data_IF_864223426477
#
_entry.id   IF_864223426477
#
_cell.length_a   1.000
_cell.length_b   1.000
_cell.length_c   1.000
_cell.angle_alpha   90.00
_cell.angle_beta   90.00
_cell.angle_gamma   90.00
#
_symmetry.space_group_name_H-M   'P 1'
#
loop_
_entity.id
_entity.type
_entity.pdbx_description
1 polymer ?
#
# COMPACT_ATOMS: atom_id res chain seq x y z
N UNK A 1 30.13 3.45 -13.40
CA UNK A 1 29.75 1.90 -14.49
C UNK A 1 28.50 1.74 -13.75
N UNK A 2 28.25 1.52 -12.05
CA UNK A 2 27.88 0.96 -11.34
C UNK A 2 26.36 1.46 -11.36
N UNK A 3 25.78 2.98 -11.70
CA UNK A 3 24.77 3.45 -12.06
C UNK A 3 23.91 2.85 -13.01
N UNK A 4 24.61 2.82 -14.58
CA UNK A 4 23.83 1.63 -15.94
C UNK A 4 23.55 0.63 -15.31
N UNK A 5 24.02 0.17 -14.34
CA UNK A 5 23.65 -1.36 -14.17
C UNK A 5 22.33 -1.38 -13.54
N UNK A 6 22.38 -0.90 -11.92
CA UNK A 6 21.56 -0.77 -10.85
C UNK A 6 20.27 0.16 -11.95
N UNK A 7 20.16 0.86 -12.54
CA UNK A 7 19.02 1.96 -13.45
C UNK A 7 18.34 0.64 -14.17
N UNK A 8 19.16 -0.58 -15.03
CA UNK A 8 18.67 -1.01 -15.72
C UNK A 8 17.64 -2.30 -15.32
N UNK A 9 17.97 -2.80 -14.13
CA UNK A 9 17.93 -3.57 -13.42
C UNK A 9 16.12 -3.35 -12.66
N UNK A 10 16.63 -2.07 -11.99
CA UNK A 10 15.16 -1.33 -11.58
C UNK A 10 13.94 -1.33 -12.93
N UNK A 11 14.71 0.10 -13.98
CA UNK A 11 14.07 -0.74 -15.23
C UNK A 11 13.16 -1.69 -15.97
N UNK A 12 13.66 -2.67 -15.72
CA UNK A 12 13.59 -4.06 -16.42
C UNK A 12 12.35 -4.77 -15.10
N UNK A 13 12.91 -5.00 -13.74
CA UNK A 13 11.60 -5.43 -12.78
C UNK A 13 10.64 -4.51 -13.27
N UNK A 14 10.33 -3.00 -13.15
CA UNK A 14 8.74 -2.32 -13.00
C UNK A 14 8.08 -2.77 -14.44
N UNK A 15 8.97 -2.88 -15.58
CA UNK A 15 8.19 -2.94 -16.81
C UNK A 15 8.01 -4.62 -16.59
N UNK A 16 8.68 -5.79 -16.29
CA UNK A 16 8.29 -6.77 -16.07
C UNK A 16 6.68 -6.75 -14.90
N UNK A 17 6.81 -6.47 -14.00
CA UNK A 17 5.86 -5.92 -12.79
C UNK A 17 4.51 -5.71 -13.67
N UNK A 18 5.04 -4.50 -14.20
CA UNK A 18 3.37 -3.82 -15.06
C UNK A 18 3.06 -4.63 -15.82
N UNK A 19 3.92 -5.45 -17.10
CA UNK A 19 3.27 -6.21 -17.84
C UNK A 19 2.55 -7.06 -17.60
N UNK A 20 2.86 -7.53 -16.86
CA UNK A 20 2.32 -8.84 -15.82
C UNK A 20 0.36 -7.90 -15.13
N UNK A 21 0.95 -6.88 -14.45
CA UNK A 21 -0.54 -6.55 -13.69
C UNK A 21 -1.36 -6.17 -14.90
N UNK A 22 -0.66 -5.36 -16.02
CA UNK A 22 -1.69 -4.86 -17.36
C UNK A 22 -2.44 -6.38 -17.65
N UNK A 23 -1.66 -7.30 -17.78
CA UNK A 23 -2.16 -8.60 -18.57
C UNK A 23 -3.60 -8.96 -17.84
N UNK A 24 -2.94 -9.07 -16.41
CA UNK A 24 -4.13 -9.73 -15.55
C UNK A 24 -5.35 -8.72 -15.14
N UNK A 25 -5.13 -7.25 -15.29
CA UNK A 25 -6.19 -6.27 -15.25
C UNK A 25 -6.91 -6.60 -16.72
N UNK A 26 -6.48 -6.93 -18.09
CA UNK A 26 -7.02 -7.44 -19.24
C UNK A 26 -7.72 -8.68 -18.94
N UNK A 27 -6.89 -9.51 -18.82
CA UNK A 27 -8.14 -11.04 -18.31
C UNK A 27 -9.54 -10.65 -17.34
N UNK A 28 -9.16 -10.04 -16.75
CA UNK A 28 -10.40 -9.37 -15.02
C UNK A 28 -11.30 -9.05 -15.54
N UNK A 29 -11.01 -8.01 -16.40
CA UNK A 29 -12.58 -7.04 -16.95
C UNK A 29 -12.55 -7.65 -18.45
N UNK A 30 -11.82 -8.77 -19.43
CA UNK A 30 -12.04 -8.94 -20.68
C UNK A 30 -12.13 -10.63 -20.51
N UNK A 31 -12.07 -11.05 -19.90
CA UNK A 31 -11.87 -12.71 -19.90
C UNK A 31 -13.30 -13.51 -19.51
N UNK A 32 -14.33 -12.66 -19.49
CA UNK A 32 -15.63 -13.11 -19.26
C UNK A 32 -15.85 -13.59 -17.39
N UNK A 33 -17.41 -13.54 -17.42
CA UNK A 33 -17.52 -13.83 -16.35
C UNK A 33 -17.92 -15.75 -16.10
N UNK A 34 -18.07 -16.07 -14.67
CA UNK A 34 -17.74 -17.16 -14.03
C UNK A 34 -19.09 -17.61 -14.29
N UNK A 35 -19.72 -19.31 -14.87
CA UNK A 35 -21.08 -18.99 -15.41
C UNK A 35 -22.01 -19.54 -14.22
N UNK A 36 -23.50 -19.05 -14.14
CA UNK A 36 -24.21 -19.27 -12.92
C UNK A 36 -24.34 -20.25 -12.62
N UNK A 37 -23.98 -21.77 -13.20
CA UNK A 37 -23.89 -22.92 -12.55
C UNK A 37 -22.40 -23.75 -11.41
N UNK A 38 -21.20 -22.44 -11.75
CA UNK A 38 -20.17 -22.44 -10.98
C UNK A 38 -20.26 -21.35 -9.68
N UNK A 39 -21.16 -20.21 -9.71
CA UNK A 39 -21.18 -19.47 -8.69
C UNK A 39 -22.06 -19.81 -7.18
N UNK A 40 -21.44 -18.88 -6.42
CA UNK A 40 -21.97 -19.43 -5.20
C UNK A 40 -23.16 -19.16 -5.12
N UNK A 41 -24.13 -19.76 -4.51
CA UNK A 41 -25.65 -19.87 -4.32
C UNK A 41 -26.25 -18.54 -3.73
N UNK A 42 -25.43 -17.47 -3.28
CA UNK A 42 -25.65 -16.23 -2.72
C UNK A 42 -25.52 -15.09 -3.74
N UNK A 43 -24.61 -15.35 -5.07
CA UNK A 43 -24.23 -14.57 -5.85
C UNK A 43 -25.01 -15.14 -7.31
N UNK A 44 -26.21 -15.94 -7.79
CA UNK A 44 -26.83 -16.07 -8.40
C UNK A 44 -27.57 -15.28 -9.16
N UNK A 45 -26.65 -14.60 -10.11
CA UNK A 45 -27.46 -13.17 -10.85
C UNK A 45 -26.73 -12.22 -11.07
N UNK A 46 -25.25 -12.47 -9.86
CA UNK A 46 -24.29 -10.88 -10.34
C UNK A 46 -23.43 -11.66 -11.07
N UNK A 47 -23.13 -10.60 -11.88
CA UNK A 47 -21.88 -10.65 -12.75
C UNK A 47 -20.61 -10.82 -11.69
N UNK A 48 -19.82 -12.21 -11.81
CA UNK A 48 -18.85 -12.35 -11.14
C UNK A 48 -17.89 -12.54 -12.40
N UNK A 49 -16.61 -11.80 -12.01
CA UNK A 49 -15.63 -11.59 -13.22
C UNK A 49 -14.71 -12.83 -13.04
N UNK A 50 -14.47 -14.05 -14.36
CA UNK A 50 -13.82 -15.05 -14.16
C UNK A 50 -12.50 -15.11 -13.40
N UNK A 51 -11.33 -14.19 -14.04
CA UNK A 51 -10.35 -14.07 -13.27
C UNK A 51 -9.70 -13.20 -11.91
N UNK A 52 -10.72 -13.29 -11.36
CA UNK A 52 -11.04 -11.78 -10.03
C UNK A 52 -9.89 -12.78 -8.99
N UNK A 53 -9.94 -14.16 -8.84
CA UNK A 53 -9.12 -15.13 -7.78
C UNK A 53 -7.55 -14.48 -8.40
N UNK A 54 -7.08 -15.17 -9.75
CA UNK A 54 -5.72 -14.68 -10.37
C UNK A 54 -5.44 -13.17 -10.24
N UNK A 55 -6.20 -11.96 -10.23
CA UNK A 55 -5.79 -11.00 -10.12
C UNK A 55 -5.50 -10.70 -8.49
N UNK A 56 -6.39 -11.34 -7.16
CA UNK A 56 -6.47 -11.28 -6.23
C UNK A 56 -4.78 -11.88 -5.52
N UNK A 57 -4.37 -13.08 -6.04
CA UNK A 57 -3.61 -13.41 -5.77
C UNK A 57 -1.99 -12.72 -6.06
N UNK A 58 -2.08 -12.26 -7.66
CA UNK A 58 -1.18 -11.23 -7.59
C UNK A 58 -0.88 -10.42 -7.11
N UNK A 59 -1.84 -9.41 -6.61
CA UNK A 59 -2.26 -8.15 -5.08
C UNK A 59 -1.16 -8.47 -4.28
N UNK A 60 -1.66 -10.08 -3.48
CA UNK A 60 -1.07 -10.51 -2.18
C UNK A 60 0.69 -11.26 -2.53
N UNK A 61 0.91 -11.48 -3.56
CA UNK A 61 2.42 -11.39 -4.08
C UNK A 61 2.99 -10.10 -4.33
N UNK A 62 2.61 -9.12 -4.57
CA UNK A 62 3.29 -7.72 -4.53
C UNK A 62 2.66 -7.55 -3.62
N UNK A 63 2.09 -7.46 -2.54
CA UNK A 63 1.87 -7.01 -1.19
C UNK A 63 2.97 -7.58 -0.43
N UNK A 64 3.32 -8.58 -0.48
CA UNK A 64 4.36 -9.26 0.25
C UNK A 64 5.66 -9.43 -0.20
N UNK A 65 5.51 -9.24 -0.83
CA UNK A 65 7.72 -8.65 -1.75
C UNK A 65 7.46 -7.46 -1.23
N UNK A 66 6.74 -6.25 -1.23
CA UNK A 66 7.05 -4.82 -1.00
C UNK A 66 7.02 -5.06 0.39
N UNK A 67 6.01 -5.54 1.43
CA UNK A 67 6.06 -5.58 2.65
C UNK A 67 7.74 -6.56 3.47
N UNK A 68 7.95 -7.40 2.46
CA UNK A 68 9.36 -7.59 2.72
C UNK A 68 10.39 -6.93 2.71
N UNK A 69 10.34 -6.30 1.79
CA UNK A 69 11.35 -5.27 1.09
C UNK A 69 11.71 -3.75 1.95
N UNK A 70 10.62 -3.29 2.44
CA UNK A 70 10.10 -2.21 3.66
C UNK A 70 10.93 -3.00 4.90
N UNK A 71 10.96 -4.10 5.55
CA UNK A 71 11.23 -3.97 6.33
C UNK A 71 12.79 -4.09 6.21
N UNK A 72 13.57 -5.35 4.98
CA UNK A 72 14.61 -5.54 4.69
C UNK A 72 15.53 -4.53 4.82
N UNK A 73 15.10 -2.96 4.20
CA UNK A 73 15.19 -2.28 3.73
C UNK A 73 15.56 -1.08 4.78
N UNK A 74 14.31 -1.55 5.71
CA UNK A 74 14.42 -0.45 6.81
C UNK A 74 15.21 -0.80 7.91
N UNK A 75 15.70 -2.25 7.94
CA UNK A 75 16.42 -2.77 8.88
C UNK A 75 18.11 -2.03 8.37
N UNK A 76 18.33 -2.59 7.12
CA UNK A 76 19.46 -2.43 6.96
C UNK A 76 19.77 -1.31 7.26
N UNK A 77 19.46 0.17 6.68
CA UNK A 77 18.95 1.37 7.02
C UNK A 77 19.52 1.84 8.67
N UNK A 78 18.87 1.28 9.35
CA UNK A 78 18.65 1.48 10.69
C UNK A 78 19.92 1.16 11.25
N UNK A 79 20.61 0.11 11.05
CA UNK A 79 21.91 -0.44 11.42
C UNK A 79 22.78 0.05 10.92
N UNK A 80 23.19 0.62 9.43
CA UNK A 80 23.70 1.59 9.12
C UNK A 80 24.08 2.91 9.73
N UNK A 81 22.89 3.29 9.61
CA UNK A 81 23.00 5.27 10.50
C UNK A 81 22.93 4.57 11.84
N UNK A 82 23.38 4.13 12.56
CA UNK A 82 23.47 3.32 13.94
C UNK A 82 25.05 3.36 14.41
N UNK A 83 25.37 2.56 13.41
CA UNK A 83 26.96 2.42 13.75
C UNK A 83 27.89 3.93 13.17
N UNK A 84 27.17 4.64 12.06
CA UNK A 84 27.90 5.74 11.06
C UNK A 84 27.52 6.56 11.32
N UNK A 85 26.13 7.20 12.10
CA UNK A 85 25.70 8.19 12.66
C UNK A 85 24.46 8.57 13.62
N UNK A 86 25.02 8.76 15.22
CA UNK A 86 23.92 8.83 15.93
C UNK A 86 22.94 9.81 16.22
N UNK A 87 23.11 11.07 15.18
CA UNK A 87 22.25 12.09 15.25
C UNK A 87 21.44 11.61 14.22
N UNK A 88 21.59 11.18 12.84
CA UNK A 88 20.20 10.70 12.14
C UNK A 88 19.44 9.44 12.44
N UNK A 89 20.29 8.61 13.49
CA UNK A 89 19.48 7.33 13.82
C UNK A 89 18.54 7.68 15.00
N UNK A 90 18.53 8.84 15.51
CA UNK A 90 17.46 9.25 16.34
C UNK A 90 16.35 9.83 15.54
N UNK A 91 17.01 10.67 14.45
CA UNK A 91 15.76 11.57 13.72
C UNK A 91 14.89 10.33 12.98
N UNK A 92 15.67 9.35 12.65
CA UNK A 92 14.71 8.09 11.65
C UNK A 92 13.95 7.65 13.01
N UNK A 93 14.48 7.47 13.98
CA UNK A 93 13.26 6.72 15.56
C UNK A 93 12.44 7.48 15.51
N UNK A 94 12.70 9.04 15.76
CA UNK A 94 11.56 9.98 15.68
C UNK A 94 10.35 10.14 14.84
N UNK A 95 10.76 9.91 13.84
CA UNK A 95 9.89 9.68 12.34
C UNK A 95 9.17 8.12 12.04
N UNK A 96 9.33 7.43 13.02
CA UNK A 96 9.01 5.89 13.37
C UNK A 96 8.05 6.35 14.09
N UNK A 97 8.27 6.85 15.49
CA UNK A 97 7.71 7.09 15.96
C UNK A 97 6.21 7.55 16.01
N UNK A 98 6.31 8.98 14.90
CA UNK A 98 5.24 10.14 14.72
C UNK A 98 4.32 8.57 13.72
N UNK A 99 4.71 8.06 12.87
CA UNK A 99 4.46 7.27 12.02
C UNK A 99 3.38 6.36 13.06
N UNK A 100 4.14 5.71 13.96
CA UNK A 100 3.17 4.54 14.81
C UNK A 100 1.96 5.36 15.54
N UNK A 101 2.09 6.44 15.83
CA UNK A 101 1.38 7.61 16.37
C UNK A 101 -0.17 7.59 15.63
N UNK A 102 0.66 7.88 14.14
CA UNK A 102 -0.64 8.13 13.19
C UNK A 102 -1.13 6.85 13.25
N UNK A 103 -0.64 5.45 13.15
CA UNK A 103 -1.34 4.53 12.42
C UNK A 103 -2.26 4.12 14.29
N UNK A 104 -1.82 4.72 15.40
CA UNK A 104 -2.69 4.00 16.54
C UNK A 104 -4.24 4.98 16.45
N UNK A 105 -4.00 6.29 16.12
CA UNK A 105 -4.76 7.14 15.94
C UNK A 105 -5.93 7.45 14.29
N UNK A 106 -5.33 6.86 13.79
CA UNK A 106 -6.20 6.06 12.12
C UNK A 106 -7.19 4.81 13.07
N UNK A 107 -6.41 3.85 13.21
CA UNK A 107 -6.91 2.45 14.03
C UNK A 107 -8.25 3.36 14.64
N UNK A 108 -7.83 3.77 15.88
CA UNK A 108 -8.88 4.19 16.79
C UNK A 108 -10.15 4.78 16.09
N UNK A 109 -10.09 6.08 15.31
CA UNK A 109 -11.43 6.38 14.40
C UNK A 109 -11.43 5.50 13.32
N UNK A 110 -11.29 4.47 13.09
CA UNK A 110 -12.06 3.54 12.30
C UNK A 110 -12.91 2.97 12.47
N UNK A 111 -14.19 2.84 11.67
CA UNK A 111 -14.97 1.65 11.86
C UNK A 111 -15.39 0.36 11.84
N UNK A 112 -15.71 0.09 12.61
CA UNK A 112 -15.71 -1.49 13.31
C UNK A 112 -17.03 -1.92 12.65
N UNK A 113 -18.36 -1.23 12.28
CA UNK A 113 -19.34 -1.70 11.87
C UNK A 113 -19.44 -2.86 10.99
N UNK A 114 -19.92 -3.96 11.16
CA UNK A 114 -19.87 -5.18 9.87
C UNK A 114 -20.50 -4.65 8.63
N UNK A 115 -19.83 -4.67 7.38
CA UNK A 115 -20.17 -4.24 6.16
C UNK A 115 -21.39 -5.12 5.47
N UNK A 116 -23.10 -4.62 5.12
CA UNK A 116 -23.32 -5.75 4.61
C UNK A 116 -22.96 -5.72 2.90
N UNK A 117 -22.38 -6.77 3.38
CA UNK A 117 -21.74 -8.01 2.13
C UNK A 117 -22.72 -8.72 1.14
N UNK A 118 -23.57 -8.82 0.29
CA UNK A 118 -24.24 -9.89 -0.04
C UNK A 118 -23.61 -11.23 -0.24
N UNK A 119 -24.05 -12.20 0.36
CA UNK A 119 -23.35 -13.66 0.25
C UNK A 119 -22.01 -13.60 1.07
N UNK A 120 -22.04 -13.18 1.85
CA UNK A 120 -20.46 -12.88 2.43
C UNK A 120 -20.51 -12.62 4.11
N UNK A 121 -20.74 -13.82 4.53
CA UNK A 121 -20.65 -13.46 6.33
C UNK A 121 -19.08 -14.02 7.04
N UNK A 122 -18.22 -13.81 6.07
CA UNK A 122 -16.77 -14.88 6.25
C UNK A 122 -16.30 -13.71 7.31
N UNK A 123 -15.26 -14.44 7.79
CA UNK A 123 -14.18 -13.95 8.91
C UNK A 123 -13.29 -12.45 8.29
N UNK A 124 -13.23 -12.20 7.27
CA UNK A 124 -12.60 -11.06 6.92
C UNK A 124 -13.90 -9.93 7.22
N UNK A 125 -15.03 -9.68 7.70
CA UNK A 125 -15.81 -9.04 7.54
C UNK A 125 -16.18 -8.70 9.49
N UNK A 126 -15.07 -8.51 10.10
CA UNK A 126 -15.08 -8.44 11.49
C UNK A 126 -14.58 -7.17 12.00
N UNK A 127 -15.24 -6.56 12.93
CA UNK A 127 -14.83 -5.17 13.27
C UNK A 127 -13.08 -4.58 13.52
N UNK A 128 -12.23 -5.98 14.30
CA UNK A 128 -10.74 -5.86 14.10
C UNK A 128 -10.74 -5.44 12.42
N UNK A 129 -10.64 -6.23 11.47
CA UNK A 129 -10.21 -6.20 10.25
C UNK A 129 -10.69 -5.20 9.60
N UNK A 130 -12.37 -4.89 9.70
CA UNK A 130 -12.65 -3.77 9.22
C UNK A 130 -12.03 -2.46 9.94
N UNK A 131 -11.75 -1.86 11.12
CA UNK A 131 -10.61 -0.67 11.56
C UNK A 131 -8.88 -0.85 10.99
N UNK A 132 -8.85 -1.94 10.89
CA UNK A 132 -7.36 -2.51 10.20
C UNK A 132 -6.99 -1.64 9.05
N UNK A 133 -8.43 -2.15 8.14
CA UNK A 133 -8.06 -1.55 7.11
C UNK A 133 -8.38 0.04 6.47
N UNK A 134 -9.30 0.20 7.39
CA UNK A 134 -9.22 1.99 7.73
C UNK A 134 -8.19 2.37 8.18
N UNK A 135 -7.51 2.25 8.83
CA UNK A 135 -5.93 2.82 9.63
C UNK A 135 -5.33 2.71 8.48
N UNK A 136 -5.31 2.05 7.27
CA UNK A 136 -4.27 2.23 6.30
C UNK A 136 -4.59 3.71 5.41
N UNK A 137 -6.37 3.32 4.91
CA UNK A 137 -6.84 3.90 3.93
C UNK A 137 -6.66 5.73 4.59
N UNK A 138 -6.65 5.88 5.67
CA UNK A 138 -6.67 7.07 6.86
C UNK A 138 -5.10 7.35 6.96
N UNK A 139 -4.20 6.33 7.05
CA UNK A 139 -2.69 6.87 6.89
C UNK A 139 -2.69 7.03 5.64
N UNK A 140 -2.92 6.80 4.66
CA UNK A 140 -2.66 7.38 3.19
C UNK A 140 -3.26 8.11 2.60
N UNK A 141 -4.00 8.80 2.86
CA UNK A 141 -5.15 10.42 2.85
C UNK A 141 -4.29 11.11 3.54
N UNK A 142 -3.77 11.16 5.29
CA UNK A 142 -3.59 11.92 5.53
C UNK A 142 -2.19 12.07 4.66
N UNK A 143 -0.93 11.25 4.99
CA UNK A 143 0.22 11.00 4.40
C UNK A 143 0.00 12.19 2.81
N UNK A 144 -0.64 11.72 2.10
CA UNK A 144 -1.18 12.26 0.49
C UNK A 144 -1.51 13.81 1.10
N UNK A 145 -2.38 14.34 1.80
CA UNK A 145 -2.34 15.84 2.07
C UNK A 145 -1.61 16.41 2.15
N UNK A 146 -0.41 15.89 3.62
CA UNK A 146 0.58 16.49 3.96
C UNK A 146 1.54 16.63 2.78
N UNK A 147 1.56 15.38 1.86
CA UNK A 147 2.68 15.55 0.91
C UNK A 147 2.27 16.86 -0.12
N UNK A 148 0.83 16.82 -0.23
CA UNK A 148 0.44 18.12 -0.92
C UNK A 148 0.74 19.61 -0.62
N UNK A 149 0.45 19.78 0.77
CA UNK A 149 0.59 20.71 1.50
C UNK A 149 2.07 21.27 1.50
N UNK A 150 2.83 20.17 1.67
CA UNK A 150 4.65 20.20 1.52
C UNK A 150 4.96 20.66 0.38
N UNK A 151 4.71 20.41 -1.10
CA UNK A 151 4.97 20.27 -2.00
C UNK A 151 4.58 22.19 -2.30
N UNK A 152 3.51 22.09 -1.50
CA UNK A 152 2.97 23.88 -2.33
C UNK A 152 3.82 24.85 -1.23
N UNK A 153 4.18 24.38 0.30
CA UNK A 153 4.23 25.64 1.07
C UNK A 153 6.16 25.47 0.93
N UNK A 154 6.19 24.27 0.24
CA UNK A 154 8.11 24.47 0.45
C UNK A 154 8.51 25.69 -0.38
N UNK A 155 8.14 26.02 -1.59
CA UNK A 155 8.67 27.06 -1.98
C UNK A 155 8.59 28.88 -1.21
N UNK A 156 7.38 28.37 -0.23
CA UNK A 156 6.99 29.89 0.41
C UNK A 156 8.30 30.25 1.28
N UNK A 157 8.41 28.75 2.20
CA UNK A 157 9.39 28.69 3.75
C UNK A 157 11.14 28.78 2.89
N UNK A 158 11.33 28.31 1.82
CA UNK A 158 12.42 28.91 0.67
C UNK A 158 12.78 30.48 0.60
N UNK A 159 11.44 30.89 0.64
CA UNK A 159 11.51 32.18 0.18
C UNK A 159 11.75 33.42 1.12
N UNK A 160 11.38 33.28 2.25
CA UNK A 160 11.31 33.38 3.66
C UNK A 160 12.98 33.53 4.17
N UNK A 161 13.75 32.39 4.34
CA UNK A 161 14.62 31.71 4.42
C UNK A 161 15.83 32.72 3.93
N UNK A 162 15.57 32.85 2.72
CA UNK A 162 16.33 33.51 1.93
C UNK A 162 16.74 34.83 2.03
N UNK A 163 15.42 35.58 2.64
CA UNK A 163 15.68 37.45 2.96
C UNK A 163 16.38 37.38 4.33
N UNK A 164 16.62 36.55 5.15
CA UNK A 164 17.60 36.41 6.13
C UNK A 164 19.26 36.65 5.48
#
# INVERSE_FOLDING_TARGET
MAVTKISRISRWTLYGLTAVTIALIAAFFLGGNVPPENQYMELVGLDEPNFTNGLLYWIYILLGITVFSVFAFSIVGFVSNFIHNRKRAINSLLTLIVFAILLVIAYSIGDGTPLNILGYEGADNVSARLKMTDMWIYTIYILMALSIAAMLLSPLIKRIGKRK
#
